data_IF_909940174434
#
_entry.id   IF_909940174434
#
_cell.length_a   1.000
_cell.length_b   1.000
_cell.length_c   1.000
_cell.angle_alpha   90.00
_cell.angle_beta   90.00
_cell.angle_gamma   90.00
#
_symmetry.space_group_name_H-M   'P 1'
#
loop_
_entity.id
_entity.type
_entity.pdbx_description
1 polymer ?
#
# COMPACT_ATOMS: atom_id res chain seq x y z
N UNK A 1 -3.42 -8.08 -5.43
CA UNK A 1 -2.79 -6.42 -4.98
C UNK A 1 -1.60 -6.26 -3.86
N UNK A 2 -1.80 -6.55 -2.52
CA UNK A 2 -0.55 -6.72 -1.68
C UNK A 2 0.32 -7.26 -2.23
N UNK A 3 0.14 -8.70 -2.47
CA UNK A 3 1.12 -9.88 -2.92
C UNK A 3 1.96 -9.90 -4.08
N UNK A 4 1.09 -9.23 -4.99
CA UNK A 4 1.85 -8.95 -6.40
C UNK A 4 2.81 -7.39 -6.32
N UNK A 5 2.59 -6.78 -5.91
CA UNK A 5 2.94 -5.50 -5.16
C UNK A 5 4.48 -5.79 -4.16
N UNK A 6 4.42 -6.51 -3.81
CA UNK A 6 5.64 -7.46 -2.72
C UNK A 6 6.32 -8.02 -3.34
N UNK A 7 5.85 -8.86 -3.83
CA UNK A 7 6.80 -9.75 -4.98
C UNK A 7 7.55 -8.79 -6.11
N UNK A 8 6.97 -8.18 -6.83
CA UNK A 8 7.56 -7.41 -8.26
C UNK A 8 8.38 -5.96 -7.59
N UNK A 9 8.83 -5.87 -6.13
CA UNK A 9 9.38 -4.82 -5.95
C UNK A 9 10.22 -5.54 -4.85
N UNK A 10 10.34 -6.58 -4.19
CA UNK A 10 11.36 -7.60 -4.11
C UNK A 10 11.83 -8.33 -4.85
N UNK A 11 11.70 -8.20 -6.18
CA UNK A 11 11.32 -9.70 -7.46
C UNK A 11 11.75 -11.14 -7.14
N UNK A 12 10.91 -11.07 -6.29
CA UNK A 12 10.56 -12.28 -6.09
C UNK A 12 9.26 -13.05 -6.29
N UNK A 13 8.66 -12.80 -7.38
CA UNK A 13 7.66 -13.04 -8.02
C UNK A 13 7.67 -14.41 -8.37
N UNK A 14 6.75 -15.07 -8.01
CA UNK A 14 6.61 -16.87 -7.99
C UNK A 14 7.83 -17.75 -7.61
N UNK A 15 8.58 -16.86 -6.76
CA UNK A 15 9.97 -17.56 -6.14
C UNK A 15 9.25 -17.89 -4.37
N UNK A 16 8.16 -17.15 -3.70
CA UNK A 16 8.28 -17.41 -2.32
C UNK A 16 7.33 -18.58 -2.29
N UNK A 17 8.20 -19.11 -1.06
CA UNK A 17 7.41 -20.19 -0.54
C UNK A 17 6.69 -19.87 0.85
N UNK A 18 5.32 -19.22 1.03
CA UNK A 18 5.05 -18.93 1.65
C UNK A 18 4.43 -19.94 2.99
N UNK A 19 4.82 -19.89 3.98
CA UNK A 19 3.88 -20.60 5.13
C UNK A 19 2.41 -20.40 5.37
N UNK A 20 2.41 -19.13 5.21
CA UNK A 20 0.24 -19.10 5.49
C UNK A 20 0.18 -18.18 4.30
N UNK A 21 -0.65 -18.07 3.44
CA UNK A 21 -1.51 -17.06 2.56
C UNK A 21 -2.89 -17.27 3.18
N UNK A 22 -3.43 -15.80 3.48
CA UNK A 22 -4.33 -15.26 3.88
C UNK A 22 -4.93 -14.50 3.35
N UNK A 23 -6.89 -14.16 3.33
CA UNK A 23 -7.57 -13.48 2.46
C UNK A 23 -7.59 -12.03 2.95
N UNK A 24 -7.30 -11.76 3.81
CA UNK A 24 -7.19 -10.46 4.43
C UNK A 24 -5.69 -9.51 5.51
N UNK A 25 -5.91 -8.05 5.53
CA UNK A 25 -4.66 -7.68 5.84
C UNK A 25 -4.96 -8.04 7.59
N UNK A 26 -5.99 -8.07 8.04
CA UNK A 26 -6.30 -7.96 9.71
C UNK A 26 -5.49 -9.48 9.97
N UNK A 27 -6.21 -10.48 8.87
CA UNK A 27 -5.64 -11.88 9.69
C UNK A 27 -3.71 -12.21 9.25
N UNK A 28 -3.49 -11.38 8.27
CA UNK A 28 -1.84 -11.47 8.31
C UNK A 28 -1.05 -10.90 9.76
N UNK A 29 -1.73 -9.69 10.50
CA UNK A 29 -1.45 -9.16 11.47
C UNK A 29 -1.62 -10.12 12.67
N UNK A 30 -3.11 -10.56 12.57
CA UNK A 30 -3.00 -11.68 13.81
C UNK A 30 -1.97 -12.99 13.31
N UNK A 31 -1.84 -13.22 12.70
CA UNK A 31 -0.98 -14.34 12.22
C UNK A 31 0.47 -13.74 13.23
N UNK A 32 1.08 -12.80 12.85
CA UNK A 32 2.75 -12.67 13.00
C UNK A 32 2.51 -12.19 14.59
N UNK A 33 1.56 -11.40 15.14
CA UNK A 33 0.98 -10.76 16.30
C UNK A 33 1.28 -12.28 17.39
N UNK A 34 1.08 -13.43 16.93
CA UNK A 34 0.73 -14.63 17.52
C UNK A 34 2.12 -15.72 17.41
N UNK A 35 3.02 -15.03 16.31
CA UNK A 35 4.17 -16.04 16.51
C UNK A 35 5.50 -14.62 15.94
N UNK A 36 6.50 -14.81 17.28
CA UNK A 36 7.88 -13.92 17.48
C UNK A 36 8.48 -14.10 16.72
N UNK A 37 8.66 -15.44 15.77
CA UNK A 37 9.18 -15.45 15.11
C UNK A 37 8.93 -15.71 13.35
N UNK A 38 7.41 -15.14 13.53
CA UNK A 38 6.78 -14.64 11.87
C UNK A 38 6.96 -13.67 11.60
N UNK A 39 6.83 -13.36 10.25
CA UNK A 39 7.46 -12.10 9.01
C UNK A 39 6.27 -11.85 8.10
N UNK A 40 5.81 -10.97 7.60
CA UNK A 40 5.04 -10.58 7.19
C UNK A 40 4.48 -9.39 6.21
N UNK A 41 4.10 -9.14 5.25
CA UNK A 41 3.57 -7.61 4.66
C UNK A 41 2.28 -7.33 4.79
N UNK A 42 2.01 -6.16 4.99
CA UNK A 42 0.28 -5.31 5.00
C UNK A 42 0.55 -4.17 4.88
N UNK A 43 -0.63 -3.69 4.35
CA UNK A 43 -0.76 -1.96 4.20
C UNK A 43 -0.66 -1.42 5.40
N UNK A 44 0.47 0.22 5.22
CA UNK A 44 1.15 0.36 6.14
C UNK A 44 -0.20 1.38 7.25
N UNK A 45 -1.75 1.44 6.50
CA UNK A 45 -2.57 1.80 7.42
C UNK A 45 -3.27 0.99 8.63
N UNK A 46 -3.08 -0.61 8.09
CA UNK A 46 -3.07 -1.53 8.62
C UNK A 46 -2.25 -2.21 9.75
N UNK A 47 -1.00 -1.46 10.23
CA UNK A 47 0.10 -1.63 11.46
C UNK A 47 -0.64 -0.67 12.07
N UNK A 48 -0.81 -1.83 13.21
CA UNK A 48 -1.18 -2.00 14.74
C UNK A 48 0.11 -2.10 15.84
N UNK A 49 0.17 -1.77 17.27
CA UNK A 49 0.92 -1.74 18.39
C UNK A 49 1.29 -3.08 18.07
N UNK A 50 0.31 -4.18 18.15
CA UNK A 50 0.64 -5.39 18.41
C UNK A 50 1.62 -6.21 17.43
N UNK A 51 2.21 -5.37 16.32
CA UNK A 51 3.42 -5.73 15.59
C UNK A 51 4.19 -4.52 15.61
N UNK A 52 5.51 -5.01 15.15
CA UNK A 52 6.89 -4.04 14.59
C UNK A 52 6.62 -3.91 12.97
N UNK A 53 6.42 -2.33 12.83
CA UNK A 53 6.78 -1.73 11.29
C UNK A 53 8.40 -2.35 11.56
N UNK A 54 9.12 -2.85 9.97
CA UNK A 54 10.28 -2.85 9.78
C UNK A 54 10.86 -1.80 9.31
N UNK A 55 12.01 -0.97 9.48
CA UNK A 55 13.06 -0.61 8.46
C UNK A 55 13.22 -1.16 6.87
N UNK A 56 13.32 -0.72 6.27
CA UNK A 56 13.91 -1.10 4.99
C UNK A 56 15.06 -0.53 4.44
N UNK A 57 16.07 -0.48 4.33
CA UNK A 57 17.24 0.14 4.16
C UNK A 57 17.70 1.36 5.03
N UNK A 58 17.23 0.73 6.39
CA UNK A 58 17.58 1.96 7.35
C UNK A 58 16.15 2.87 7.50
N UNK A 59 15.40 2.85 6.23
CA UNK A 59 14.41 4.03 6.44
C UNK A 59 12.94 3.47 7.30
N UNK A 60 12.55 4.10 8.36
CA UNK A 60 11.24 3.88 8.93
C UNK A 60 9.85 3.64 7.41
N UNK A 61 9.25 3.22 7.65
CA UNK A 61 7.79 3.28 6.59
C UNK A 61 7.51 4.28 7.45
N UNK A 62 6.86 5.47 6.83
CA UNK A 62 6.23 6.44 7.30
C UNK A 62 5.61 7.18 6.12
N UNK A 63 4.00 8.28 6.14
CA UNK A 63 3.71 8.62 5.18
C UNK A 63 5.00 9.30 4.29
N UNK A 64 5.64 9.98 5.31
CA UNK A 64 6.76 11.45 4.61
C UNK A 64 7.72 10.37 3.51
N UNK A 65 8.29 9.31 4.22
CA UNK A 65 9.02 8.25 3.43
C UNK A 65 8.59 7.66 2.54
N UNK A 66 7.26 7.33 2.30
CA UNK A 66 6.61 7.04 1.10
C UNK A 66 6.72 8.08 0.40
N UNK A 67 6.02 8.99 1.18
CA UNK A 67 5.97 10.52 -0.20
C UNK A 67 7.38 10.87 -1.26
N UNK A 68 7.90 10.92 -0.50
CA UNK A 68 9.91 11.07 -0.87
C UNK A 68 10.20 9.97 -1.68
N UNK A 69 9.45 8.73 -1.11
CA UNK A 69 10.13 7.37 -2.10
C UNK A 69 10.81 7.03 -1.33
N UNK A 70 11.95 6.74 -0.20
CA UNK A 70 12.79 7.16 0.19
C UNK A 70 12.35 5.02 1.33
N UNK A 71 11.43 4.70 1.13
CA UNK A 71 10.71 3.46 1.85
C UNK A 71 10.26 2.62 0.56
N UNK A 72 11.33 1.99 0.31
CA UNK A 72 11.69 1.23 -1.07
C UNK A 72 9.86 0.00 -1.66
N UNK A 73 9.69 -0.57 -0.20
CA UNK A 73 8.91 -1.63 -0.20
C UNK A 73 7.23 -0.46 -0.11
N UNK A 74 7.01 -0.14 -1.51
CA UNK A 74 5.73 0.58 -1.67
C UNK A 74 5.59 0.57 -3.03
N UNK A 75 3.70 1.04 -3.21
CA UNK A 75 3.54 0.78 -4.69
C UNK A 75 2.47 2.15 -4.66
N UNK A 76 1.82 2.28 -6.15
CA UNK A 76 1.11 3.24 -6.35
C UNK A 76 -0.28 2.34 -6.53
N UNK A 77 -1.64 3.39 -6.21
CA UNK A 77 -2.78 3.48 -6.64
C UNK A 77 -2.96 4.25 -8.17
N UNK A 78 -3.31 3.09 -9.28
CA UNK A 78 -3.31 3.86 -10.43
C UNK A 78 -4.76 3.84 -10.87
N UNK A 79 -4.52 5.23 -11.00
CA UNK A 79 -6.26 5.40 -12.06
C UNK A 79 -6.26 5.14 -13.02
N UNK A 80 -7.29 4.22 -14.16
CA UNK A 80 -6.98 3.77 -15.15
C UNK A 80 -7.64 4.72 -16.36
N UNK A 81 -8.11 5.15 -17.12
CA UNK A 81 -8.72 5.81 -18.08
C UNK A 81 -8.40 4.78 -19.48
N UNK A 82 -9.74 4.99 -20.71
CA UNK A 82 -9.44 4.50 -22.17
C UNK A 82 -8.95 5.60 -22.89
N UNK A 83 -7.66 5.15 -23.37
CA UNK A 83 -6.76 6.12 -24.16
C UNK A 83 -7.56 6.34 -25.38
N UNK A 84 -7.65 7.71 -25.38
CA UNK A 84 -8.14 8.82 -26.69
C UNK A 84 -10.24 8.45 -26.30
N UNK A 85 -10.61 8.00 -25.67
CA UNK A 85 -11.77 8.42 -24.57
C UNK A 85 -12.02 9.75 -23.81
N UNK A 86 -13.07 10.59 -24.10
CA UNK A 86 -13.11 11.44 -22.78
C UNK A 86 -13.48 10.78 -21.70
N UNK A 87 -13.61 11.07 -20.89
CA UNK A 87 -14.53 10.82 -19.33
C UNK A 87 -16.03 11.27 -19.75
N UNK A 88 -17.08 11.09 -19.17
CA UNK A 88 -18.36 11.62 -18.91
C UNK A 88 -18.24 12.70 -18.06
N UNK A 89 -18.89 13.49 -17.83
CA UNK A 89 -18.79 14.93 -17.21
C UNK A 89 -18.95 14.59 -15.60
N UNK A 90 -19.27 13.43 -15.11
CA UNK A 90 -19.27 13.29 -13.58
C UNK A 90 -17.64 12.00 -13.07
N UNK A 91 -17.73 11.34 -14.54
CA UNK A 91 -16.43 10.84 -14.30
C UNK A 91 -14.93 11.57 -14.32
N UNK A 92 -15.14 12.38 -14.57
CA UNK A 92 -14.15 13.71 -15.01
C UNK A 92 -14.14 14.64 -13.77
N UNK A 93 -14.74 14.88 -13.03
CA UNK A 93 -15.30 15.59 -12.33
C UNK A 93 -14.90 14.95 -11.01
N UNK A 94 -14.91 13.45 -10.83
CA UNK A 94 -14.62 12.80 -9.73
C UNK A 94 -12.94 12.45 -10.12
N UNK A 95 -12.66 12.03 -11.03
CA UNK A 95 -10.74 12.15 -11.48
C UNK A 95 -10.60 13.60 -10.93
N UNK A 96 -11.06 14.33 -10.96
CA UNK A 96 -10.29 15.88 -11.41
C UNK A 96 -10.09 16.41 -9.58
N UNK A 97 -11.31 15.73 -8.52
CA UNK A 97 -11.39 15.57 -7.38
C UNK A 97 -10.02 15.14 -7.14
N UNK A 98 -10.38 13.52 -6.97
CA UNK A 98 -9.31 12.25 -6.07
C UNK A 98 -7.58 13.19 -6.83
N UNK A 99 -7.61 13.50 -8.07
CA UNK A 99 -6.10 13.59 -8.48
C UNK A 99 -5.73 15.14 -7.97
N UNK A 100 -6.55 15.63 -7.25
CA UNK A 100 -6.20 17.24 -6.29
C UNK A 100 -5.76 17.00 -5.08
N UNK A 101 -5.39 18.17 -4.14
CA UNK A 101 -5.21 18.26 -3.18
C UNK A 101 -6.55 18.64 -2.15
N UNK A 102 -7.44 18.44 -2.43
CA UNK A 102 -8.78 18.39 -1.51
C UNK A 102 -9.01 17.12 -1.17
N UNK A 103 -8.79 16.29 -2.01
CA UNK A 103 -8.84 14.88 -1.76
C UNK A 103 -7.73 14.29 -0.27
N UNK A 104 -6.73 15.12 -0.39
CA UNK A 104 -5.40 14.43 0.41
C UNK A 104 -5.95 14.08 1.95
N UNK A 105 -6.94 14.84 2.60
CA UNK A 105 -7.50 14.29 3.99
C UNK A 105 -8.18 13.03 3.99
N UNK A 106 -9.00 12.95 2.81
CA UNK A 106 -10.09 11.72 2.67
C UNK A 106 -9.00 10.52 2.20
N UNK A 107 -7.73 10.28 1.56
CA UNK A 107 -6.55 9.42 0.79
C UNK A 107 -6.08 9.32 2.27
N UNK A 108 -5.59 9.89 3.07
CA UNK A 108 -5.08 9.68 4.17
C UNK A 108 -5.37 8.94 5.30
N UNK A 109 -7.24 9.36 5.18
CA UNK A 109 -7.79 8.59 6.41
C UNK A 109 -8.11 7.05 6.22
N UNK A 110 -8.49 7.11 4.55
CA UNK A 110 -8.67 5.63 4.28
C UNK A 110 -7.08 4.77 4.30
N UNK A 111 -6.02 5.55 4.81
CA UNK A 111 -4.55 4.40 4.62
C UNK A 111 -3.68 4.81 3.77
N UNK A 112 -4.00 5.32 2.71
CA UNK A 112 -3.13 5.66 1.44
C UNK A 112 -2.46 6.64 1.78
N UNK A 113 -1.43 7.22 0.91
CA UNK A 113 -0.83 8.55 0.97
C UNK A 113 -1.06 9.36 0.03
N UNK A 114 -1.78 10.43 0.01
CA UNK A 114 -1.90 11.43 -1.22
C UNK A 114 -0.57 11.52 -1.81
N UNK A 115 -0.63 11.29 -3.43
CA UNK A 115 0.51 12.12 -4.56
C UNK A 115 1.10 13.47 -4.63
N UNK A 116 -0.14 14.12 -4.36
CA UNK A 116 0.10 15.30 -4.55
C UNK A 116 0.31 16.43 -2.88
#
# INVERSE_FOLDING_TARGET
GTRDGFESITGTKDKCQYRQELTSTGDVITAVSQNPDAIGYASLASIKDSVKALNVDGVTPSEASVKDGSYKVQRPFVLVTVEGKALSEAAQSFFDYVTSADAADIIAKAGAVAAN
#
